data_IF_812924465884
#
_entry.id   IF_812924465884
#
_cell.length_a   1.000
_cell.length_b   1.000
_cell.length_c   1.000
_cell.angle_alpha   90.00
_cell.angle_beta   90.00
_cell.angle_gamma   90.00
#
_symmetry.space_group_name_H-M   'P 1'
#
loop_
_entity.id
_entity.type
_entity.pdbx_description
1 polymer ?
#
# COMPACT_ATOMS: atom_id res chain seq x y z
N UNK A 1 13.30 1.16 24.09
CA UNK A 1 13.23 0.13 23.07
C UNK A 1 11.94 0.18 22.65
N UNK A 2 12.06 0.93 21.44
CA UNK A 2 10.25 0.18 20.44
C UNK A 2 10.15 -1.20 20.45
N UNK A 3 9.07 -1.90 21.23
CA UNK A 3 8.73 -3.24 21.48
C UNK A 3 9.05 -3.95 19.55
N UNK A 4 9.63 -5.17 19.76
CA UNK A 4 9.37 -5.69 18.31
C UNK A 4 7.63 -5.74 18.02
N UNK A 5 8.02 -5.88 17.00
CA UNK A 5 5.85 -5.74 16.36
C UNK A 5 5.87 -7.62 16.04
N UNK A 6 4.58 -7.48 16.45
CA UNK A 6 3.79 -8.74 16.84
C UNK A 6 4.36 -9.72 15.05
N UNK A 7 4.72 -10.93 15.67
CA UNK A 7 5.31 -11.89 14.29
C UNK A 7 4.26 -12.07 13.30
N UNK A 8 2.83 -12.41 13.68
CA UNK A 8 1.80 -12.44 12.60
C UNK A 8 1.14 -11.68 12.03
N UNK A 9 1.00 -11.44 10.80
CA UNK A 9 0.33 -10.90 10.39
C UNK A 9 -0.86 -10.54 10.57
N UNK A 10 -1.94 -11.78 11.01
CA UNK A 10 -3.46 -11.93 11.33
C UNK A 10 -3.41 -10.78 12.76
N UNK A 11 -2.40 -11.02 13.71
CA UNK A 11 -1.74 -10.07 14.95
C UNK A 11 -1.72 -8.94 14.71
N UNK A 12 -1.20 -8.24 13.38
CA UNK A 12 -1.96 -6.99 13.26
C UNK A 12 -3.04 -6.42 12.63
N UNK A 13 -3.70 -7.69 11.71
CA UNK A 13 -5.56 -7.59 11.15
C UNK A 13 -6.23 -7.36 11.93
N UNK A 14 -5.89 -7.52 13.68
CA UNK A 14 -6.95 -6.83 14.36
C UNK A 14 -8.11 -5.81 13.61
N UNK A 15 -9.35 -5.52 13.69
CA UNK A 15 -9.97 -4.40 13.42
C UNK A 15 -9.22 -3.28 14.22
N UNK A 16 -8.01 -2.46 13.25
CA UNK A 16 -7.41 -1.32 13.85
C UNK A 16 -8.12 -0.57 14.33
N UNK A 17 -8.97 -0.04 15.57
CA UNK A 17 -9.82 0.56 15.86
C UNK A 17 -9.14 2.01 15.30
N UNK A 18 -10.45 2.28 14.85
CA UNK A 18 -10.05 3.83 13.81
C UNK A 18 -10.29 5.09 14.78
N UNK A 19 -8.78 4.88 14.76
CA UNK A 19 -7.88 5.83 16.01
C UNK A 19 -7.37 7.04 14.99
N UNK A 20 -7.55 7.07 13.94
CA UNK A 20 -7.58 7.99 12.95
C UNK A 20 -6.07 7.95 12.70
N UNK A 21 -5.64 8.93 11.89
CA UNK A 21 -4.26 9.45 11.22
C UNK A 21 -3.66 9.92 12.38
N UNK A 22 -2.51 10.13 13.11
CA UNK A 22 -1.89 10.71 14.06
C UNK A 22 -1.05 12.03 13.59
N UNK A 23 -1.88 13.26 13.86
CA UNK A 23 -1.31 14.54 13.26
C UNK A 23 -0.68 15.25 14.27
N UNK A 24 0.86 15.75 14.78
CA UNK A 24 1.40 16.44 15.08
C UNK A 24 1.32 17.82 14.47
N UNK A 25 1.63 19.06 15.57
CA UNK A 25 1.89 20.07 15.35
C UNK A 25 2.84 20.47 14.49
N UNK A 26 2.80 21.79 13.47
CA UNK A 26 4.10 22.00 12.78
C UNK A 26 4.78 23.54 13.34
N UNK A 27 5.60 23.88 13.06
CA UNK A 27 6.47 24.83 13.89
C UNK A 27 5.42 26.17 13.96
N UNK A 28 4.44 26.94 13.32
CA UNK A 28 3.22 27.57 13.51
C UNK A 28 2.06 26.94 14.32
N UNK A 29 2.16 25.93 15.02
CA UNK A 29 1.13 25.36 15.50
C UNK A 29 0.06 24.46 14.87
N UNK A 30 -0.01 24.69 13.89
CA UNK A 30 -1.12 23.93 13.16
C UNK A 30 -1.00 22.96 12.78
N UNK A 31 -1.71 21.89 12.14
CA UNK A 31 -1.85 20.41 12.09
C UNK A 31 -0.98 20.44 10.87
N UNK A 32 0.17 19.34 10.72
CA UNK A 32 1.17 19.38 9.82
C UNK A 32 -0.12 18.14 8.72
N UNK A 33 0.79 19.20 7.36
CA UNK A 33 0.20 18.28 6.23
C UNK A 33 1.02 18.07 5.24
N UNK A 34 2.70 17.29 5.64
CA UNK A 34 3.35 16.27 5.42
C UNK A 34 2.67 14.58 4.93
N UNK A 35 3.25 14.52 3.08
CA UNK A 35 2.51 13.73 2.99
C UNK A 35 3.80 12.89 2.23
N UNK A 36 3.49 11.48 2.24
CA UNK A 36 4.84 10.57 1.24
C UNK A 36 4.15 9.84 0.06
N UNK A 37 4.70 10.62 -1.10
CA UNK A 37 4.28 9.43 -2.07
C UNK A 37 5.47 8.16 -2.21
N UNK A 38 4.95 6.75 -1.70
CA UNK A 38 5.88 5.62 -2.26
C UNK A 38 5.26 4.64 -3.89
N UNK A 39 6.70 4.17 -4.15
CA UNK A 39 6.47 3.21 -5.26
C UNK A 39 7.52 2.26 -4.84
N UNK A 40 7.75 1.41 -6.18
CA UNK A 40 8.18 0.10 -6.15
C UNK A 40 9.46 0.16 -5.99
N UNK A 41 10.57 1.26 -5.91
CA UNK A 41 11.62 1.59 -5.48
C UNK A 41 12.23 1.13 -3.71
N UNK A 42 10.85 1.51 -3.10
CA UNK A 42 11.59 1.50 -1.47
C UNK A 42 11.20 -0.23 -1.01
N UNK A 43 10.44 -0.91 -1.96
CA UNK A 43 10.63 -2.98 -1.95
C UNK A 43 11.98 -3.34 -2.57
N UNK A 44 12.71 -2.69 -3.25
CA UNK A 44 14.21 -3.37 -4.16
C UNK A 44 14.33 -3.99 -2.89
N UNK A 45 14.93 -3.33 -1.97
CA UNK A 45 15.58 -4.45 -1.12
C UNK A 45 15.33 -5.05 0.19
N UNK A 46 13.81 -5.52 -0.15
CA UNK A 46 13.47 -7.08 0.00
C UNK A 46 13.15 -8.16 -0.83
N UNK A 47 13.46 -7.85 -2.06
CA UNK A 47 13.62 -8.23 -3.10
C UNK A 47 12.22 -8.40 -4.01
N UNK A 48 12.07 -7.48 -4.24
CA UNK A 48 10.68 -7.01 -4.57
C UNK A 48 10.64 -6.51 -5.98
N UNK A 49 10.83 -6.89 -6.98
CA UNK A 49 11.33 -6.07 -8.52
C UNK A 49 10.87 -4.76 -8.67
N UNK A 50 11.31 -3.58 -9.11
CA UNK A 50 10.69 -2.42 -9.34
C UNK A 50 10.32 -2.46 -10.97
N UNK A 51 9.60 -1.82 -11.47
CA UNK A 51 9.03 -1.68 -13.00
C UNK A 51 10.31 -0.76 -13.83
N UNK A 52 11.29 0.12 -13.52
CA UNK A 52 11.71 0.87 -14.56
C UNK A 52 12.90 0.71 -14.23
N UNK A 53 14.02 0.70 -13.26
CA UNK A 53 15.00 0.36 -13.26
C UNK A 53 15.98 -0.29 -14.02
N UNK A 54 16.99 -0.31 -13.74
CA UNK A 54 17.94 -0.86 -14.72
C UNK A 54 17.93 -2.44 -14.51
N UNK A 55 16.83 -2.77 -13.99
CA UNK A 55 16.35 -4.98 -13.87
C UNK A 55 15.17 -4.53 -13.80
N UNK A 56 14.41 -3.60 -14.04
CA UNK A 56 13.04 -3.69 -14.02
C UNK A 56 12.36 -4.56 -14.42
N UNK A 57 10.76 -4.63 -14.11
CA UNK A 57 10.12 -5.71 -15.25
C UNK A 57 10.03 -5.41 -16.40
N UNK A 58 9.57 -4.24 -17.11
CA UNK A 58 9.47 -3.76 -17.73
C UNK A 58 10.70 -2.83 -18.94
N UNK A 59 11.71 -2.85 -17.83
CA UNK A 59 12.82 -2.19 -18.68
C UNK A 59 13.52 -3.98 -18.93
N UNK A 60 13.53 -5.02 -18.78
CA UNK A 60 13.72 -6.19 -19.37
C UNK A 60 13.09 -6.33 -20.40
N UNK A 61 11.57 -6.54 -19.94
CA UNK A 61 10.68 -7.05 -21.37
C UNK A 61 11.00 -5.97 -22.34
N UNK A 62 10.89 -4.86 -22.41
CA UNK A 62 11.46 -3.74 -23.89
C UNK A 62 13.18 -4.42 -23.87
N UNK A 63 13.81 -4.93 -23.55
CA UNK A 63 15.15 -5.67 -23.85
C UNK A 63 14.89 -7.09 -24.57
N UNK A 64 14.30 -7.47 -24.50
CA UNK A 64 13.63 -9.17 -24.99
C UNK A 64 14.31 -9.90 -23.42
N UNK A 65 14.35 -9.88 -22.28
CA UNK A 65 15.22 -10.19 -21.54
C UNK A 65 13.16 -10.66 -20.17
N UNK A 66 13.98 -12.05 -19.90
CA UNK A 66 13.00 -12.69 -18.87
C UNK A 66 12.56 -11.97 -17.85
N UNK A 67 11.52 -11.34 -16.81
CA UNK A 67 11.33 -10.82 -15.70
C UNK A 67 12.63 -10.89 -14.84
N UNK A 68 12.91 -9.82 -14.09
CA UNK A 68 13.90 -10.40 -12.73
C UNK A 68 13.17 -11.12 -11.79
N UNK A 69 13.87 -12.26 -11.43
CA UNK A 69 13.81 -12.53 -10.16
C UNK A 69 13.36 -12.15 -9.25
N UNK A 70 12.51 -12.50 -7.95
CA UNK A 70 12.18 -11.73 -7.05
C UNK A 70 11.37 -12.21 -6.27
N UNK A 71 11.22 -11.76 -5.17
CA UNK A 71 10.46 -12.53 -3.50
C UNK A 71 9.20 -12.39 -3.48
N UNK A 72 8.47 -13.64 -3.75
CA UNK A 72 6.95 -13.29 -3.79
C UNK A 72 6.51 -12.38 -2.41
N UNK A 73 4.83 -11.65 -2.88
CA UNK A 73 5.43 -10.74 -2.30
C UNK A 73 4.77 -10.89 -0.90
N UNK A 74 4.25 -12.42 -0.45
CA UNK A 74 3.58 -13.37 0.92
C UNK A 74 4.79 -13.17 1.42
N UNK A 75 6.19 -13.53 0.94
CA UNK A 75 7.56 -14.31 1.13
C UNK A 75 8.20 -12.77 1.78
N UNK A 76 8.17 -11.58 1.37
CA UNK A 76 9.00 -10.58 1.30
C UNK A 76 8.56 -9.85 2.69
N UNK A 77 9.71 -9.47 3.11
CA UNK A 77 9.60 -8.61 4.36
C UNK A 77 9.91 -6.75 4.62
N UNK A 78 9.00 -6.32 5.13
CA UNK A 78 9.08 -4.79 5.25
C UNK A 78 10.12 -4.36 5.03
N UNK A 79 10.69 -3.81 4.49
CA UNK A 79 12.18 -2.65 4.31
C UNK A 79 12.45 -1.30 5.44
N UNK A 80 13.55 -0.85 6.18
CA UNK A 80 14.44 -0.13 6.90
C UNK A 80 13.15 1.42 6.75
N UNK A 81 13.09 1.43 5.08
CA UNK A 81 12.47 2.50 4.61
C UNK A 81 10.37 2.53 4.78
N UNK A 82 9.95 1.22 5.11
CA UNK A 82 8.61 0.93 5.42
C UNK A 82 8.55 1.71 7.18
N UNK A 83 9.81 0.95 8.06
CA UNK A 83 9.41 1.39 9.67
C UNK A 83 9.87 3.01 9.32
N UNK A 84 10.73 3.16 8.56
CA UNK A 84 10.84 4.71 8.81
C UNK A 84 9.84 5.39 8.72
N UNK A 85 8.63 5.27 7.66
CA UNK A 85 7.76 5.79 7.45
C UNK A 85 6.54 5.76 8.59
N UNK A 86 6.70 4.30 9.43
CA UNK A 86 5.95 4.20 10.24
C UNK A 86 6.35 4.81 11.89
N UNK A 87 7.31 4.87 12.02
CA UNK A 87 7.86 6.01 13.04
C UNK A 87 7.35 7.58 12.51
N UNK A 88 7.49 7.94 11.64
CA UNK A 88 7.30 9.10 11.02
C UNK A 88 5.66 9.52 11.40
N UNK A 89 5.31 8.86 10.96
CA UNK A 89 3.54 8.66 11.38
C UNK A 89 2.92 8.41 12.61
N UNK A 90 3.74 7.90 13.35
CA UNK A 90 3.50 7.96 14.86
C UNK A 90 3.89 8.58 15.31
N UNK A 91 4.90 9.54 14.70
CA UNK A 91 5.66 11.08 15.40
C UNK A 91 4.43 11.95 15.43
N UNK A 92 3.31 11.52 14.57
CA UNK A 92 2.80 12.86 13.77
C UNK A 92 3.31 13.82 12.90
N UNK A 93 4.57 13.60 12.51
CA UNK A 93 5.10 14.24 11.47
C UNK A 93 4.62 14.08 10.31
N UNK A 94 4.13 12.57 9.41
CA UNK A 94 3.49 12.57 8.09
C UNK A 94 1.89 12.25 8.46
N UNK A 95 1.51 12.81 7.64
CA UNK A 95 -0.11 13.08 7.50
C UNK A 95 -0.85 11.54 7.30
N UNK A 96 -0.30 11.99 5.76
CA UNK A 96 -0.61 10.49 5.04
C UNK A 96 0.36 9.94 4.04
N UNK A 97 0.49 8.67 3.72
CA UNK A 97 0.61 7.78 2.21
C UNK A 97 0.05 7.93 1.51
N UNK A 98 0.48 8.47 0.32
CA UNK A 98 0.19 7.33 -1.30
C UNK A 98 1.11 6.87 -1.63
N UNK A 99 0.90 5.04 -1.98
CA UNK A 99 1.34 4.43 -2.69
C UNK A 99 0.92 3.60 -3.64
N UNK A 100 2.06 3.27 -4.66
CA UNK A 100 1.62 2.50 -6.01
C UNK A 100 1.68 1.50 -5.93
N UNK A 101 2.26 0.89 -4.32
CA UNK A 101 3.24 -0.24 -4.46
C UNK A 101 1.53 -1.32 -4.32
N UNK A 102 1.53 -2.18 -4.40
CA UNK A 102 0.54 -3.80 -4.47
C UNK A 102 0.98 -4.43 -3.73
N UNK A 103 2.04 -4.69 -3.38
CA UNK A 103 3.10 -5.40 -2.42
C UNK A 103 2.71 -5.98 -0.96
N UNK A 104 1.78 -4.73 -0.49
CA UNK A 104 1.43 -5.06 0.74
C UNK A 104 2.04 -4.73 1.88
N UNK A 105 3.55 -4.23 1.88
CA UNK A 105 4.35 -4.22 2.61
C UNK A 105 4.24 -2.64 3.53
N UNK A 106 3.74 -2.02 3.57
CA UNK A 106 3.23 -0.90 3.91
C UNK A 106 2.60 -1.45 5.47
N UNK A 107 0.91 -2.00 4.69
CA UNK A 107 0.19 -1.97 6.12
C UNK A 107 0.67 -3.35 7.13
N UNK A 108 1.85 -4.52 6.06
CA UNK A 108 2.19 -5.48 6.61
C UNK A 108 3.30 -4.90 7.78
N UNK A 109 3.85 -3.96 7.50
CA UNK A 109 4.86 -2.91 8.60
C UNK A 109 4.43 -2.66 10.11
N UNK A 110 3.13 -2.82 9.66
CA UNK A 110 2.45 -1.91 10.99
C UNK A 110 1.64 -0.47 10.83
N UNK A 111 1.74 -0.27 9.30
CA UNK A 111 1.30 1.53 8.70
C UNK A 111 -0.18 1.11 9.42
N UNK A 112 -1.18 2.52 9.88
CA UNK A 112 -2.53 2.19 10.30
C UNK A 112 -3.18 2.50 8.82
N UNK A 113 -4.40 1.84 7.96
CA UNK A 113 -5.08 1.90 7.63
C UNK A 113 -5.73 3.04 7.15
N UNK A 114 -6.24 3.87 7.87
CA UNK A 114 -6.26 5.13 7.77
C UNK A 114 -5.37 6.61 7.28
N UNK A 115 -3.67 5.91 7.68
CA UNK A 115 -3.09 6.77 7.22
C UNK A 115 -2.15 6.32 6.01
N UNK A 116 -3.14 5.58 5.31
CA UNK A 116 -2.43 5.31 3.74
C UNK A 116 -3.78 5.16 2.57
N UNK A 117 -3.34 5.27 1.32
CA UNK A 117 -4.22 5.46 -0.01
C UNK A 117 -3.46 4.21 -0.54
N UNK A 118 -4.06 3.07 -1.09
CA UNK A 118 -3.11 2.22 -2.23
C UNK A 118 -4.12 2.35 -3.66
N UNK A 119 -3.39 3.00 -3.81
CA UNK A 119 -3.79 4.19 -5.26
C UNK A 119 -4.23 2.97 -6.52
N UNK A 120 -2.95 1.32 -6.03
CA UNK A 120 -3.49 0.76 -7.21
C UNK A 120 -3.80 -0.35 -6.49
N UNK A 121 -4.29 -0.50 -5.76
CA UNK A 121 -5.10 -1.61 -5.19
C UNK A 121 -4.04 -2.31 -4.11
N UNK A 122 -4.14 -3.72 -3.95
CA UNK A 122 -3.14 -4.60 -3.13
C UNK A 122 -3.71 -5.72 -3.56
N UNK A 123 -2.10 -6.65 -3.36
CA UNK A 123 -2.33 -8.42 -3.69
C UNK A 123 -2.89 -8.88 -2.39
N UNK A 124 -3.28 -8.30 -1.36
CA UNK A 124 -3.75 -8.94 -0.04
C UNK A 124 -5.17 -8.53 0.32
N UNK A 125 -5.91 -8.19 -0.93
CA UNK A 125 -7.61 -7.48 -0.27
C UNK A 125 -8.52 -7.94 -1.37
N UNK A 126 -9.47 -8.42 -1.16
CA UNK A 126 -10.85 -8.39 -1.92
C UNK A 126 -11.91 -7.69 -1.90
N UNK A 127 -12.52 -7.55 -2.83
CA UNK A 127 -13.50 -6.17 -2.58
C UNK A 127 -15.00 -6.65 -2.46
N UNK A 128 -15.54 -6.77 -2.40
CA UNK A 128 -17.10 -7.43 -2.36
C UNK A 128 -18.37 -6.45 -3.21
N UNK A 129 -18.59 -6.55 -4.30
CA UNK A 129 -19.24 -5.46 -5.02
C UNK A 129 -20.76 -5.51 -4.50
N UNK A 130 -21.19 -5.84 -3.70
CA UNK A 130 -22.54 -5.85 -3.20
C UNK A 130 -22.96 -5.40 -2.21
N UNK A 131 -21.81 -5.08 -1.72
CA UNK A 131 -21.84 -5.20 0.09
C UNK A 131 -20.80 -3.52 -0.04
N UNK A 132 -19.97 -3.51 -0.79
CA UNK A 132 -19.16 -2.23 -1.15
C UNK A 132 -17.76 -2.76 -0.03
N UNK A 133 -17.36 -3.86 0.82
CA UNK A 133 -16.68 -4.28 1.96
C UNK A 133 -15.37 -4.96 1.50
N UNK A 134 -14.27 -4.20 1.93
CA UNK A 134 -12.64 -4.73 1.66
C UNK A 134 -12.72 -6.06 3.09
N UNK A 135 -12.06 -6.78 2.12
CA UNK A 135 -11.72 -8.14 2.78
C UNK A 135 -9.99 -8.55 2.52
N UNK A 136 -9.54 -8.20 3.93
CA UNK A 136 -8.07 -8.51 3.54
C UNK A 136 -7.64 -9.86 4.36
N UNK A 137 -6.38 -10.30 3.93
CA UNK A 137 -6.08 -11.69 3.72
C UNK A 137 -4.79 -11.76 3.95
N UNK A 138 -4.09 -12.73 4.37
CA UNK A 138 -2.50 -12.87 4.86
C UNK A 138 -1.95 -13.47 3.73
N UNK A 139 -2.78 -14.23 2.92
CA UNK A 139 -2.61 -14.61 1.50
C UNK A 139 -2.67 -14.45 0.22
N UNK A 140 -1.41 -13.96 -0.99
CA UNK A 140 -1.91 -12.93 -1.81
C UNK A 140 -3.17 -13.27 -2.81
N UNK A 141 -3.69 -12.56 -3.38
CA UNK A 141 -4.76 -12.83 -3.94
C UNK A 141 -4.12 -12.84 -5.47
N UNK A 142 -4.37 -14.19 -6.12
CA UNK A 142 -3.80 -14.47 -7.49
C UNK A 142 -4.69 -13.72 -8.51
N UNK A 143 -5.83 -13.15 -8.88
CA UNK A 143 -6.03 -12.27 -9.85
C UNK A 143 -5.89 -11.29 -10.13
N UNK A 144 -5.83 -10.23 -11.13
CA UNK A 144 -5.44 -8.96 -11.54
C UNK A 144 -6.64 -8.46 -12.30
N UNK A 145 -7.10 -7.31 -12.26
CA UNK A 145 -7.94 -6.46 -13.10
C UNK A 145 -9.84 -6.64 -12.56
N UNK A 146 -9.33 -6.50 -11.06
CA UNK A 146 -11.09 -6.68 -10.57
C UNK A 146 -11.79 -7.99 -10.47
N UNK A 147 -11.29 -9.02 -10.96
CA UNK A 147 -11.48 -10.33 -11.67
C UNK A 147 -12.00 -11.15 -10.31
N UNK A 148 -13.34 -12.30 -10.28
CA UNK A 148 -13.11 -12.66 -9.55
C UNK A 148 -12.48 -13.81 -8.98
N UNK A 149 -12.40 -13.75 -7.86
CA UNK A 149 -11.56 -14.58 -6.70
C UNK A 149 -11.72 -15.81 -6.43
N UNK A 150 -13.00 -15.89 -7.09
CA UNK A 150 -13.40 -17.67 -6.26
C UNK A 150 -14.08 -17.91 -4.96
N UNK A 151 -13.61 -16.57 -4.09
CA UNK A 151 -14.02 -16.49 -2.66
C UNK A 151 -15.84 -15.89 -2.56
N UNK A 152 -16.17 -16.48 -1.30
CA UNK A 152 -17.38 -15.68 -1.04
C UNK A 152 -17.29 -14.64 -0.08
N UNK A 153 -18.15 -13.69 -0.12
CA UNK A 153 -18.14 -13.05 0.44
C UNK A 153 -18.82 -12.95 2.17
N UNK A 154 -18.40 -12.81 3.21
CA UNK A 154 -18.53 -13.32 4.88
C UNK A 154 -19.99 -12.92 4.98
N UNK A 155 -20.85 -12.11 4.86
CA UNK A 155 -21.50 -10.98 4.93
C UNK A 155 -22.54 -11.39 4.57
N UNK A 156 -22.53 -11.19 2.80
CA UNK A 156 -23.68 -11.47 1.88
C UNK A 156 -23.40 -12.24 1.22
N UNK A 157 -22.33 -12.98 1.09
CA UNK A 157 -21.99 -14.01 -0.08
C UNK A 157 -22.33 -14.47 -1.25
N UNK A 158 -21.97 -13.16 -1.85
CA UNK A 158 -21.69 -12.86 -3.23
C UNK A 158 -20.09 -13.11 -3.52
N UNK A 159 -19.42 -12.90 -4.68
CA UNK A 159 -18.41 -13.58 -5.15
C UNK A 159 -17.29 -12.24 -4.97
N UNK A 160 -16.43 -12.60 -4.26
CA UNK A 160 -15.41 -11.38 -3.86
C UNK A 160 -14.82 -11.22 -5.26
N UNK A 161 -13.93 -10.22 -5.53
CA UNK A 161 -12.96 -9.79 -6.48
C UNK A 161 -12.03 -9.17 -6.21
N UNK A 162 -10.86 -9.07 -6.71
CA UNK A 162 -9.31 -8.49 -6.46
C UNK A 162 -9.74 -7.29 -6.39
N UNK A 163 -8.64 -6.72 -5.75
CA UNK A 163 -8.32 -4.73 -5.85
C UNK A 163 -7.60 -4.55 -6.81
N UNK A 164 -6.63 -5.21 -7.23
CA UNK A 164 -5.61 -5.06 -8.38
C UNK A 164 -5.54 -4.22 -9.84
N UNK A 165 -5.40 -3.18 -9.54
CA UNK A 165 -5.82 -2.60 -11.48
C UNK A 165 -4.89 -3.29 -11.91
N UNK A 166 -5.72 -3.85 -13.28
CA UNK A 166 -4.81 -3.91 -14.32
C UNK A 166 -5.00 -2.43 -15.74
N UNK A 167 -4.35 -2.25 -16.76
CA UNK A 167 -3.96 -0.84 -17.05
C UNK A 167 -5.46 -0.74 -18.09
N UNK A 168 -6.68 -0.86 -18.33
CA UNK A 168 -8.21 -0.88 -18.35
C UNK A 168 -9.03 -1.05 -17.25
N UNK A 169 -8.42 -1.06 -16.25
CA UNK A 169 -9.49 -1.35 -15.07
C UNK A 169 -9.50 0.10 -14.58
N UNK A 170 -10.46 0.95 -13.77
CA UNK A 170 -10.69 1.86 -12.93
C UNK A 170 -9.40 1.79 -12.16
N UNK A 171 -9.00 3.02 -11.42
CA UNK A 171 -8.57 2.93 -9.85
C UNK A 171 -9.63 3.10 -8.81
N UNK A 172 -8.91 2.75 -7.73
CA UNK A 172 -10.11 2.58 -6.96
C UNK A 172 -10.32 3.80 -6.05
N UNK A 173 -11.73 4.32 -6.08
CA UNK A 173 -12.18 5.40 -6.12
C UNK A 173 -11.91 6.26 -4.87
N UNK A 174 -12.07 5.61 -4.02
CA UNK A 174 -12.30 6.17 -2.60
C UNK A 174 -10.33 6.41 -2.01
N UNK A 175 -9.64 5.34 -2.72
CA UNK A 175 -7.93 5.68 -2.06
C UNK A 175 -8.04 7.26 -3.14
N UNK A 176 -8.43 7.21 -3.96
CA UNK A 176 -7.85 8.20 -4.92
C UNK A 176 -8.60 9.31 -4.61
N UNK A 177 -10.05 9.56 -3.83
CA UNK A 177 -10.30 10.76 -3.54
C UNK A 177 -9.68 11.01 -2.08
N UNK A 178 -9.30 9.91 -1.75
CA UNK A 178 -8.69 10.20 -0.18
C UNK A 178 -7.04 11.03 -0.67
N UNK A 179 -6.33 10.01 -1.47
CA UNK A 179 -4.88 10.83 -1.94
C UNK A 179 -5.34 11.68 -2.81
N UNK A 180 -6.00 12.15 -3.28
CA UNK A 180 -6.67 13.63 -3.91
C UNK A 180 -6.46 14.93 -2.78
N UNK A 181 -7.82 14.69 -1.89
CA UNK A 181 -7.33 15.44 -0.60
C UNK A 181 -6.56 15.84 -0.07
N UNK A 182 -5.88 14.85 0.44
CA UNK A 182 -4.65 15.08 1.33
C UNK A 182 -3.21 15.19 0.16
N UNK A 183 -3.60 15.71 -1.13
CA UNK A 183 -2.52 15.73 -1.93
C UNK A 183 -2.65 17.58 -2.02
N UNK A 184 -4.29 17.55 -1.83
CA UNK A 184 -4.78 19.12 -2.31
C UNK A 184 -4.45 20.04 -0.78
N UNK A 185 -4.45 19.63 0.37
CA UNK A 185 -3.45 20.28 1.44
C UNK A 185 -2.34 20.35 1.99
N UNK A 186 -1.82 19.24 1.19
CA UNK A 186 -0.43 19.08 1.78
C UNK A 186 0.40 20.49 1.63
N UNK A 187 1.16 20.58 2.58
CA UNK A 187 1.95 21.52 2.59
C UNK A 187 3.80 21.31 2.34
N UNK A 188 3.84 19.90 1.77
CA UNK A 188 5.23 19.25 1.58
C UNK A 188 4.87 17.93 1.26
N UNK A 189 5.06 17.62 -0.01
CA UNK A 189 5.47 16.43 -0.33
C UNK A 189 6.66 15.18 -0.50
N UNK A 190 6.83 14.69 -0.18
CA UNK A 190 7.98 13.97 -0.28
C UNK A 190 7.69 12.69 -1.05
N UNK A 191 8.39 12.66 -2.24
CA UNK A 191 8.37 11.29 -3.09
C UNK A 191 9.40 10.35 -2.90
N UNK A 192 9.31 8.90 -2.56
CA UNK A 192 10.31 7.81 -2.59
C UNK A 192 10.05 6.95 -3.29
N UNK A 193 10.92 6.19 -4.16
CA UNK A 193 10.94 4.92 -4.76
C UNK A 193 10.28 5.19 -6.39
N UNK A 194 9.65 6.55 -6.58
CA UNK A 194 9.48 7.00 -7.80
C UNK A 194 10.28 6.87 -8.85
N UNK A 195 10.08 6.93 -10.01
CA UNK A 195 10.65 7.35 -11.18
C UNK A 195 9.99 8.52 -11.81
N UNK A 196 10.91 9.73 -12.19
CA UNK A 196 9.84 10.84 -12.17
C UNK A 196 9.77 11.15 -13.84
N UNK A 197 10.24 10.30 -14.91
CA UNK A 197 10.80 9.97 -16.27
C UNK A 197 10.00 9.26 -16.82
#
# INVERSE_FOLDING_TARGET
MPKAPPKSYAARLQPIADKGCPVGPDDSGEPRRTIIHTGAGISTSAGVPDFRGPNGVWTRELNGLSPPDGTAFGAAEPTRTHFAINDLVAAGLVRHVVSQNVDGLHVRSGLPRDCISEVHGTAFAEWCSKCEKEWRTEDEVHTIGLKKTGNKCRDCSAELRDMLCDWDSPLPDHEMDRAIEEHRTATLVICCGHRSE
#
